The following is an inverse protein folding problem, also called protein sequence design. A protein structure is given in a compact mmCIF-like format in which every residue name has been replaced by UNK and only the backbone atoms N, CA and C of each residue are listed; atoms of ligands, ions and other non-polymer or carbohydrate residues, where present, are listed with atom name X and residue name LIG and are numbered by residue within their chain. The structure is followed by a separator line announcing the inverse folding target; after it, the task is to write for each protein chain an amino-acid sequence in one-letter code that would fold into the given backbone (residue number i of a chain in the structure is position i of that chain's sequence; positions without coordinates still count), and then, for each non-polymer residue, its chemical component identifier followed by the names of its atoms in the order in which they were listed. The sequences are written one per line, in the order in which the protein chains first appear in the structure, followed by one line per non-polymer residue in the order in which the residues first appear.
data_IF_663202297170
#
_entry.id   IF_663202297170
#
_cell.length_a   1.000
_cell.length_b   1.000
_cell.length_c   1.000
_cell.angle_alpha   90.00
_cell.angle_beta   90.00
_cell.angle_gamma   90.00
#
_symmetry.space_group_name_H-M   'P 1'
#
loop_
_entity.id
_entity.type
_entity.pdbx_description
1 polymer ?
#
# COMPACT_ATOMS: atom_id res chain seq x y z
N UNK A 1 12.28 -13.24 10.92
CA UNK A 1 11.79 -11.24 10.82
C UNK A 1 10.48 -11.30 10.57
N UNK A 2 10.54 -11.49 9.07
CA UNK A 2 8.99 -11.00 8.43
C UNK A 2 7.47 -11.70 9.30
N UNK A 3 7.63 -12.81 9.51
CA UNK A 3 7.07 -14.17 10.34
C UNK A 3 6.70 -13.03 11.90
N UNK A 4 7.71 -12.87 12.48
CA UNK A 4 7.38 -12.49 13.88
C UNK A 4 6.66 -10.74 14.28
N UNK A 5 6.77 -10.57 12.81
CA UNK A 5 6.70 -8.87 12.13
C UNK A 5 5.15 -9.14 12.57
N UNK A 6 4.77 -9.79 11.51
CA UNK A 6 3.29 -10.40 10.98
C UNK A 6 2.64 -11.25 12.62
N UNK A 7 3.04 -11.55 13.14
CA UNK A 7 2.41 -12.10 14.33
C UNK A 7 2.42 -11.40 14.99
N UNK A 8 3.33 -10.73 15.86
CA UNK A 8 3.72 -9.29 16.72
C UNK A 8 2.44 -8.41 16.54
N UNK A 9 2.58 -8.26 14.93
CA UNK A 9 1.70 -7.14 14.85
C UNK A 9 0.11 -7.25 15.09
N UNK A 10 0.09 -8.42 14.54
CA UNK A 10 -1.93 -8.97 14.82
C UNK A 10 -2.17 -9.07 16.16
N UNK A 11 -1.14 -9.71 17.01
CA UNK A 11 -1.40 -9.95 18.63
C UNK A 11 -1.38 -8.67 18.91
N UNK A 12 -0.83 -7.79 18.75
CA UNK A 12 -0.82 -6.34 19.84
C UNK A 12 -1.24 -5.31 19.31
N UNK A 13 -1.53 -4.99 18.08
CA UNK A 13 -2.43 -3.69 16.95
C UNK A 13 -3.74 -4.08 16.91
N UNK A 14 -4.43 -5.43 16.40
CA UNK A 14 -5.45 -6.28 16.07
C UNK A 14 -6.24 -6.22 17.09
N UNK A 15 -5.70 -6.50 18.34
CA UNK A 15 -6.46 -7.01 19.18
C UNK A 15 -7.65 -6.18 20.10
N UNK A 16 -7.00 -4.94 19.38
CA UNK A 16 -8.47 -3.87 19.82
C UNK A 16 -9.55 -3.58 19.25
N UNK A 17 -9.34 -4.28 18.09
CA UNK A 17 -10.77 -4.96 17.34
C UNK A 17 -11.45 -5.87 16.52
N UNK A 18 -10.47 -7.03 17.33
CA UNK A 18 -10.88 -8.28 17.29
C UNK A 18 -10.64 -9.10 18.26
N UNK A 19 -11.60 -10.12 19.02
CA UNK A 19 -11.48 -10.78 20.05
C UNK A 19 -9.95 -11.82 20.10
N UNK A 20 -9.64 -11.89 21.40
CA UNK A 20 -8.29 -12.60 21.90
C UNK A 20 -8.08 -14.10 20.52
N UNK A 21 -9.36 -14.72 20.54
CA UNK A 21 -9.11 -16.19 19.54
C UNK A 21 -9.09 -15.85 18.26
N UNK A 22 -9.69 -15.04 17.70
CA UNK A 22 -9.43 -13.95 16.30
C UNK A 22 -8.18 -14.07 16.42
N UNK A 23 -7.42 -13.14 17.15
CA UNK A 23 -6.26 -12.38 16.33
C UNK A 23 -5.51 -13.60 16.61
N UNK A 24 -5.30 -14.66 17.32
CA UNK A 24 -4.14 -15.97 17.49
C UNK A 24 -4.58 -17.23 16.47
N UNK A 25 -5.62 -16.62 16.09
CA UNK A 25 -6.06 -17.57 14.35
C UNK A 25 -5.25 -17.46 13.36
N UNK A 26 -5.39 -15.65 13.48
CA UNK A 26 -4.95 -14.88 12.55
C UNK A 26 -3.54 -14.75 12.28
N UNK A 27 -2.72 -14.76 13.75
CA UNK A 27 -1.65 -14.94 13.62
C UNK A 27 -0.80 -16.11 13.97
N UNK A 28 -1.42 -17.56 13.49
CA UNK A 28 -1.35 -18.96 13.31
C UNK A 28 -0.72 -19.10 11.36
N UNK A 29 -1.64 -17.90 11.12
CA UNK A 29 -1.22 -18.07 9.58
C UNK A 29 0.34 -17.86 9.14
N UNK A 30 1.18 -17.23 9.81
CA UNK A 30 2.22 -16.88 9.87
C UNK A 30 2.97 -17.83 9.80
N UNK A 31 2.48 -19.39 10.74
CA UNK A 31 3.59 -20.72 10.75
C UNK A 31 3.90 -21.25 9.54
N UNK A 32 3.10 -21.02 8.70
CA UNK A 32 3.44 -21.61 7.37
C UNK A 32 4.37 -20.33 6.41
N UNK A 33 5.74 -20.74 6.52
CA UNK A 33 6.59 -19.84 5.83
C UNK A 33 5.76 -19.88 4.21
N UNK A 34 5.66 -21.01 4.01
CA UNK A 34 5.52 -21.06 2.69
C UNK A 34 5.07 -19.81 1.35
N UNK A 35 3.86 -19.34 2.19
CA UNK A 35 3.07 -18.23 1.71
C UNK A 35 3.64 -16.68 1.49
N UNK A 36 4.72 -16.60 2.73
CA UNK A 36 5.73 -15.44 2.13
C UNK A 36 6.60 -15.69 1.65
N UNK A 37 6.75 -16.47 1.55
CA UNK A 37 8.37 -17.39 0.27
C UNK A 37 7.55 -16.91 -1.29
N UNK A 38 5.97 -17.44 -1.54
CA UNK A 38 5.62 -17.41 -2.27
C UNK A 38 4.80 -15.74 -2.91
N UNK A 39 4.44 -15.42 -1.64
CA UNK A 39 4.56 -13.84 -1.82
C UNK A 39 5.86 -12.34 -2.64
N UNK A 40 6.84 -13.39 -1.55
CA UNK A 40 8.19 -13.09 -2.82
C UNK A 40 8.87 -12.98 -3.80
N UNK A 41 8.30 -14.09 -4.25
CA UNK A 41 8.18 -14.69 -5.66
C UNK A 41 7.73 -14.04 -6.53
N UNK A 42 6.66 -14.06 -6.52
CA UNK A 42 5.50 -13.65 -7.08
C UNK A 42 4.81 -12.50 -6.81
N UNK A 43 4.73 -11.27 -6.39
CA UNK A 43 4.01 -10.10 -5.63
C UNK A 43 5.48 -8.68 -6.40
N UNK A 44 5.07 -8.21 -6.35
CA UNK A 44 5.62 -6.28 -5.80
C UNK A 44 6.02 -6.48 -4.43
N UNK A 45 6.86 -6.78 -4.00
CA UNK A 45 7.34 -7.38 -2.26
C UNK A 45 7.95 -6.17 -1.87
N UNK A 46 7.94 -5.38 -0.70
CA UNK A 46 8.85 -4.37 -0.56
C UNK A 46 9.08 -4.55 1.17
N UNK A 47 10.02 -3.86 1.33
CA UNK A 47 10.14 -3.73 3.22
C UNK A 47 10.76 -2.63 3.39
N UNK A 48 10.00 -1.95 4.43
CA UNK A 48 10.64 -0.97 5.26
C UNK A 48 11.59 -0.96 6.23
N UNK A 49 12.75 -0.58 6.47
CA UNK A 49 14.02 -0.78 7.50
C UNK A 49 14.11 0.00 8.50
N UNK A 50 14.77 0.47 9.40
CA UNK A 50 14.90 1.43 9.97
C UNK A 50 16.66 1.65 9.88
N UNK A 51 16.81 2.92 10.74
CA UNK A 51 18.53 2.81 10.38
C UNK A 51 19.40 1.88 11.11
N UNK A 52 18.99 0.86 11.65
CA UNK A 52 19.58 -0.46 12.29
C UNK A 52 19.31 -1.70 10.95
N UNK A 53 18.81 -1.15 10.63
CA UNK A 53 18.22 -2.30 9.07
C UNK A 53 17.66 -3.30 9.59
N UNK A 54 16.70 -2.95 10.15
CA UNK A 54 15.78 -3.55 10.94
C UNK A 54 14.65 -3.40 10.42
N UNK A 55 13.85 -4.45 9.88
CA UNK A 55 12.41 -4.82 9.12
C UNK A 55 11.47 -4.19 10.07
N UNK A 56 10.92 -3.42 9.99
CA UNK A 56 10.16 -2.67 10.52
C UNK A 56 8.61 -2.47 9.75
N UNK A 57 8.53 -2.57 8.77
CA UNK A 57 7.15 -3.10 8.09
C UNK A 57 7.47 -3.63 6.54
N UNK A 58 6.55 -4.29 6.39
CA UNK A 58 6.32 -4.56 4.69
C UNK A 58 5.00 -4.88 4.22
N UNK A 59 5.37 -4.90 2.31
CA UNK A 59 3.85 -5.01 1.61
C UNK A 59 4.10 -5.49 0.44
N UNK A 60 3.00 -6.05 -0.12
CA UNK A 60 2.69 -6.25 -1.41
C UNK A 60 1.86 -6.32 -1.96
N UNK A 61 2.58 -6.16 -3.90
CA UNK A 61 0.66 -6.46 -4.68
C UNK A 61 0.95 -7.08 -5.63
N UNK A 62 -0.15 -7.99 -6.30
CA UNK A 62 0.30 -8.54 -7.20
C UNK A 62 0.28 -7.88 -8.42
N UNK A 63 0.37 -8.32 -9.22
CA UNK A 63 0.61 -7.85 -11.04
C UNK A 63 -1.07 -7.46 -11.42
N UNK A 64 -2.15 -7.81 -10.63
CA UNK A 64 -3.19 -7.93 -10.88
C UNK A 64 -4.00 -6.28 -10.19
N UNK A 65 -3.00 -5.57 -9.16
CA UNK A 65 -3.75 -4.72 -8.47
C UNK A 65 -3.78 -5.34 -6.66
N UNK A 66 -4.09 -6.08 -6.68
CA UNK A 66 -4.35 -6.89 -4.95
C UNK A 66 -3.29 -6.78 -4.20
N UNK A 67 -3.49 -5.38 -3.65
CA UNK A 67 -2.55 -5.52 -2.52
C UNK A 67 -3.01 -6.35 -1.22
N UNK A 68 -2.03 -7.81 -1.38
CA UNK A 68 -2.06 -8.77 -0.17
C UNK A 68 -2.29 -8.36 1.18
N UNK A 69 -0.71 -7.61 1.24
CA UNK A 69 -0.27 -7.21 2.79
C UNK A 69 0.08 -6.60 2.74
N UNK A 70 -0.12 -5.67 3.85
CA UNK A 70 0.45 -4.30 4.62
C UNK A 70 0.54 -4.28 5.94
N UNK A 71 1.92 -4.59 6.43
CA UNK A 71 2.05 -4.41 8.08
C UNK A 71 3.32 -3.61 8.42
N UNK A 72 2.87 -2.87 9.64
CA UNK A 72 3.93 -2.22 10.70
C UNK A 72 4.06 -2.94 11.67
N UNK A 73 5.22 -3.16 11.88
CA UNK A 73 6.03 -3.37 13.48
C UNK A 73 5.11 -2.62 15.16
N UNK A 74 4.59 -3.12 15.54
CA UNK A 74 3.87 -2.99 16.67
C UNK A 74 4.57 -1.61 17.61
N UNK A 75 5.70 -1.39 17.72
CA UNK A 75 6.83 -0.56 18.13
C UNK A 75 6.51 0.86 17.63
N UNK A 76 6.52 0.46 15.93
CA UNK A 76 6.57 1.59 14.71
C UNK A 76 5.55 2.42 14.58
N UNK A 77 4.15 1.89 15.00
CA UNK A 77 2.95 2.12 14.77
C UNK A 77 2.81 3.96 15.05
N UNK A 78 2.14 4.86 13.85
CA UNK A 78 2.18 6.05 14.38
C UNK A 78 2.84 6.88 13.57
N UNK A 79 4.66 6.25 13.04
CA UNK A 79 5.46 7.10 12.56
C UNK A 79 5.43 7.41 10.94
N UNK A 80 4.48 7.25 10.28
CA UNK A 80 3.67 6.85 9.11
C UNK A 80 4.69 6.25 7.96
N UNK A 81 5.16 5.02 8.31
CA UNK A 81 5.83 3.99 7.49
C UNK A 81 4.43 3.14 7.19
N UNK A 82 3.52 3.30 7.43
CA UNK A 82 2.20 2.51 6.62
C UNK A 82 1.74 3.54 5.30
N UNK A 83 2.29 4.63 5.24
CA UNK A 83 2.09 5.65 4.00
C UNK A 83 3.00 5.34 3.21
N UNK A 84 4.22 5.30 3.76
CA UNK A 84 5.20 5.15 2.73
C UNK A 84 5.46 4.11 2.34
N UNK A 85 5.14 2.74 2.72
CA UNK A 85 4.97 1.52 2.36
C UNK A 85 3.17 1.73 0.77
N UNK A 86 2.38 2.68 1.74
CA UNK A 86 1.19 2.83 0.66
C UNK A 86 1.41 3.42 -0.89
N UNK A 87 2.23 4.79 -0.46
CA UNK A 87 2.67 5.20 -1.40
C UNK A 87 3.90 4.50 -2.89
N UNK A 88 4.82 3.65 -1.72
CA UNK A 88 5.44 3.26 -3.20
C UNK A 88 4.69 2.14 -4.12
N UNK A 89 3.80 1.10 -3.06
CA UNK A 89 2.77 -0.02 -3.53
C UNK A 89 1.81 1.01 -4.73
N UNK A 90 1.34 2.31 -4.63
CA UNK A 90 0.42 3.16 -5.71
C UNK A 90 1.51 3.17 -6.67
N UNK A 91 2.95 3.41 -6.52
CA UNK A 91 3.90 4.15 -7.44
C UNK A 91 4.00 3.09 -8.46
N UNK A 92 4.51 1.91 -7.76
CA UNK A 92 4.58 0.89 -8.58
C UNK A 92 3.13 0.33 -9.35
N UNK A 93 1.82 0.59 -8.98
CA UNK A 93 0.68 0.77 -9.69
C UNK A 93 0.40 1.32 -11.16
N UNK A 94 0.94 2.41 -10.61
CA UNK A 94 0.64 3.39 -11.52
C UNK A 94 2.14 3.43 -12.89
N UNK A 95 3.05 2.86 -12.01
CA UNK A 95 4.06 2.68 -13.16
C UNK A 95 3.25 1.22 -13.71
N UNK A 96 3.27 0.30 -13.63
CA UNK A 96 3.09 -1.12 -14.45
C UNK A 96 1.52 -0.86 -15.27
N UNK A 97 0.87 0.88 -15.18
CA UNK A 97 -0.48 0.76 -15.78
C UNK A 97 -1.67 -0.20 -14.83
N UNK A 98 -1.64 -0.28 -13.51
CA UNK A 98 -2.57 -0.68 -13.24
C UNK A 98 -3.99 0.39 -12.62
N UNK A 99 -4.78 0.16 -13.12
CA UNK A 99 -6.07 1.33 -13.07
C UNK A 99 -6.65 0.90 -11.77
N UNK A 100 -6.82 0.31 -11.14
CA UNK A 100 -7.22 -0.14 -9.91
C UNK A 100 -6.40 -1.39 -8.71
N UNK A 101 -6.48 -0.58 -7.35
CA UNK A 101 -5.95 -1.44 -6.07
C UNK A 101 -6.91 -1.51 -5.95
N UNK A 102 -7.37 -2.78 -5.30
CA UNK A 102 -8.34 -3.97 -4.30
C UNK A 102 -7.59 -4.22 -3.05
N UNK A 103 -8.39 -4.65 -2.09
CA UNK A 103 -7.46 -4.77 -0.75
C UNK A 103 -8.60 -5.34 0.13
N UNK A 104 -8.10 -6.62 0.72
CA UNK A 104 -8.86 -6.58 1.80
C UNK A 104 -8.35 -6.42 3.10
N UNK A 105 -9.15 -5.13 3.95
CA UNK A 105 -9.11 -4.56 4.89
C UNK A 105 -9.14 -5.10 6.44
N UNK A 106 -8.40 -5.02 7.24
CA UNK A 106 -9.16 -5.05 8.81
C UNK A 106 -10.02 -4.37 9.26
N UNK A 107 -10.53 -4.70 10.12
CA UNK A 107 -11.37 -3.57 11.16
C UNK A 107 -10.55 -2.43 11.66
N UNK A 108 -8.98 -2.88 11.76
CA UNK A 108 -7.47 -1.54 12.35
C UNK A 108 -7.34 -0.96 11.27
N UNK A 109 -7.51 -1.68 10.33
CA UNK A 109 -6.76 -0.86 9.18
C UNK A 109 -7.43 0.36 8.12
N UNK A 110 -8.83 -0.42 8.25
CA UNK A 110 -9.88 0.37 7.46
C UNK A 110 -10.15 2.07 8.01
N UNK A 111 -9.71 2.70 8.60
CA UNK A 111 -9.94 4.33 8.99
C UNK A 111 -8.52 4.67 8.58
N UNK A 112 -7.15 3.79 8.03
CA UNK A 112 -6.24 4.53 7.30
C UNK A 112 -6.52 4.30 6.05
N UNK A 113 -6.60 3.37 5.62
CA UNK A 113 -7.24 2.88 3.92
C UNK A 113 -8.03 4.41 3.45
N UNK A 114 -9.39 4.70 4.30
CA UNK A 114 -10.51 5.18 4.26
C UNK A 114 -9.93 6.95 3.57
N UNK A 115 -9.05 7.14 5.26
CA UNK A 115 -8.31 8.42 4.98
C UNK A 115 -7.09 8.76 3.67
N UNK A 116 -6.78 7.63 2.96
CA UNK A 116 -5.70 7.55 2.05
C UNK A 116 -6.76 7.37 0.91
N UNK A 117 -8.06 7.31 0.78
CA UNK A 117 -9.10 7.48 -0.49
C UNK A 117 -9.05 6.33 -0.95
N UNK A 118 -9.42 4.97 0.05
CA UNK A 118 -10.12 3.71 -0.51
C UNK A 118 -11.17 3.86 -0.03
N UNK A 119 -12.29 3.54 -0.76
CA UNK A 119 -13.70 3.13 -1.15
C UNK A 119 -14.40 1.70 -0.41
N UNK A 120 -14.80 1.49 0.95
CA UNK A 120 -15.01 0.07 1.14
C UNK A 120 -16.54 -0.07 -0.15
N UNK A 121 -16.20 -1.53 -0.39
CA UNK A 121 -17.51 -2.07 -1.65
C UNK A 121 -18.01 -3.25 -1.28
N UNK A 122 -17.56 -3.63 -0.28
CA UNK A 122 -18.33 -4.77 0.96
C UNK A 122 -17.59 -5.14 2.21
N UNK A 123 -18.30 -5.20 2.77
CA UNK A 123 -18.24 -5.91 4.18
C UNK A 123 -18.76 -7.58 4.28
N UNK A 124 -17.03 -8.56 4.41
CA UNK A 124 -16.91 -9.64 4.40
C UNK A 124 -16.79 -10.25 5.55
N UNK A 125 -17.00 -11.70 5.72
CA UNK A 125 -15.88 -12.35 6.83
C UNK A 125 -14.99 -13.50 6.01
N UNK A 126 -13.66 -13.43 6.01
CA UNK A 126 -12.49 -14.13 5.40
C UNK A 126 -12.34 -15.24 6.67
N UNK A 127 -12.12 -16.54 6.02
CA UNK A 127 -11.11 -17.39 7.19
C UNK A 127 -9.73 -17.14 7.25
N UNK A 128 -9.55 -17.00 7.86
CA UNK A 128 -8.37 -16.98 8.68
C UNK A 128 -7.26 -18.61 8.37
N UNK A 129 -7.33 -18.94 9.88
CA UNK A 129 -6.66 -20.26 9.57
C UNK A 129 -8.36 -21.36 9.93
N UNK A 130 -8.63 -21.17 11.40
CA UNK A 130 -9.78 -21.74 11.55
C UNK A 130 -10.96 -20.98 11.43
N UNK A 131 -10.74 -20.14 11.94
CA UNK A 131 -12.06 -18.78 12.46
C UNK A 131 -12.18 -17.81 10.88
N UNK A 132 -13.28 -17.43 10.84
CA UNK A 132 -13.86 -16.28 10.09
C UNK A 132 -13.97 -15.24 10.39
N UNK A 133 -13.06 -14.19 10.29
CA UNK A 133 -12.88 -12.59 11.14
C UNK A 133 -13.35 -11.81 9.78
N UNK A 134 -14.16 -10.36 10.39
CA UNK A 134 -14.53 -9.44 9.02
C UNK A 134 -13.92 -8.73 9.05
N UNK A 135 -13.87 -8.13 7.79
CA UNK A 135 -12.66 -7.22 6.76
C UNK A 135 -13.65 -7.12 5.74
N UNK A 136 -12.75 -5.50 4.88
CA UNK A 136 -13.79 -4.73 4.29
C UNK A 136 -13.32 -5.28 3.17
N UNK A 137 -13.51 -5.81 1.90
CA UNK A 137 -13.41 -5.57 0.31
C UNK A 137 -13.11 -4.28 -0.06
N UNK A 138 -12.16 -3.24 0.02
CA UNK A 138 -12.09 -1.83 -0.14
C UNK A 138 -11.27 -1.55 -1.83
N UNK A 139 -11.29 -0.41 -2.46
CA UNK A 139 -10.43 -0.08 -3.90
C UNK A 139 -10.32 1.30 -3.75
N UNK A 140 -9.59 1.25 -4.80
CA UNK A 140 -9.08 2.63 -5.02
C UNK A 140 -8.52 2.93 -6.42
N UNK A 141 -9.20 3.62 -7.39
CA UNK A 141 -8.60 3.87 -8.50
C UNK A 141 -7.81 4.35 -8.63
N UNK A 142 -7.18 4.38 -9.79
CA UNK A 142 -5.58 4.60 -9.87
C UNK A 142 -5.96 5.97 -10.54
N UNK A 143 -5.26 6.97 -10.82
CA UNK A 143 -5.18 8.25 -11.44
C UNK A 143 -4.18 7.33 -13.17
N UNK A 144 -4.83 7.92 -14.56
CA UNK A 144 -4.21 7.68 -15.39
C UNK A 144 -3.03 8.37 -15.46
N UNK A 145 -1.86 8.14 -15.82
CA UNK A 145 -0.90 8.71 -16.57
C UNK A 145 -1.57 9.68 -17.65
N UNK A 146 -1.30 10.83 -17.83
CA UNK A 146 -1.96 11.28 -19.06
C UNK A 146 -0.40 11.30 -19.72
N UNK A 147 -0.79 10.19 -20.95
CA UNK A 147 -0.11 10.18 -21.86
C UNK A 147 0.91 11.19 -22.23
N UNK A 148 1.80 11.20 -22.28
CA UNK A 148 2.73 12.16 -22.53
C UNK A 148 3.22 11.99 -24.28
N UNK A 149 2.63 13.65 -24.64
CA UNK A 149 2.50 13.55 -25.99
C UNK A 149 4.34 14.01 -27.13
N UNK A 150 4.54 13.31 -26.31
CA UNK A 150 6.04 12.43 -27.20
C UNK A 150 6.86 14.47 -26.98
N UNK A 151 6.68 15.02 -26.60
CA UNK A 151 7.74 16.09 -25.87
C UNK A 151 8.64 16.36 -24.71
N UNK A 152 9.75 16.41 -25.06
CA UNK A 152 10.61 16.77 -23.58
C UNK A 152 10.89 17.94 -23.42
N UNK A 153 10.33 18.90 -22.48
CA UNK A 153 10.35 19.89 -21.87
C UNK A 153 11.86 20.58 -21.91
N UNK A 154 12.10 21.88 -22.05
CA UNK A 154 13.14 22.22 -21.77
C UNK A 154 13.81 21.94 -20.78
N UNK A 155 13.50 21.90 -19.44
CA UNK A 155 13.45 21.61 -17.91
C UNK A 155 14.20 20.22 -18.03
N UNK A 156 14.02 19.17 -19.12
CA UNK A 156 14.63 18.06 -18.90
C UNK A 156 13.53 16.71 -17.98
N UNK A 157 12.33 17.57 -17.43
CA UNK A 157 11.87 16.37 -16.63
C UNK A 157 10.46 16.45 -17.30
N UNK A 158 10.56 14.88 -16.97
CA UNK A 158 9.37 14.39 -17.64
C UNK A 158 7.11 14.52 -17.14
N UNK A 159 7.18 15.56 -17.59
CA UNK A 159 5.87 16.30 -17.39
C UNK A 159 4.30 15.44 -16.73
N UNK A 160 4.72 14.18 -16.98
CA UNK A 160 3.59 13.25 -16.37
C UNK A 160 3.94 12.56 -15.29
N UNK A 161 5.22 13.11 -14.55
CA UNK A 161 5.45 12.76 -13.30
C UNK A 161 5.95 13.93 -12.51
N UNK A 162 6.13 14.97 -13.32
CA UNK A 162 6.24 16.70 -12.01
C UNK A 162 5.15 16.68 -11.14
N UNK A 163 5.41 17.04 -9.91
CA UNK A 163 4.46 17.17 -9.09
C UNK A 163 3.38 18.56 -9.07
N UNK A 164 4.42 19.92 -10.26
CA UNK A 164 3.61 20.60 -10.43
C UNK A 164 2.35 20.52 -11.55
N UNK A 165 2.94 19.85 -13.12
CA UNK A 165 2.19 19.67 -14.08
C UNK A 165 1.02 18.62 -13.89
N UNK A 166 0.92 17.91 -12.45
CA UNK A 166 -0.34 17.15 -12.56
C UNK A 166 -1.00 17.49 -10.87
N UNK A 167 -0.88 18.98 -10.74
CA UNK A 167 -1.88 19.66 -9.71
C UNK A 167 -3.39 20.03 -10.51
N UNK A 168 -4.59 19.75 -10.34
CA UNK A 168 -5.43 19.97 -10.33
C UNK A 168 -5.51 21.26 -10.93
N UNK A 169 -5.09 22.29 -9.39
CA UNK A 169 -5.40 23.53 -9.43
C UNK A 169 -4.49 24.57 -10.03
N UNK A 170 -3.27 24.31 -10.11
CA UNK A 170 -2.20 25.22 -10.49
C UNK A 170 -1.21 24.00 -11.64
N UNK A 171 -2.11 23.43 -12.15
CA UNK A 171 -0.97 22.71 -13.30
C UNK A 171 0.00 23.73 -14.20
N UNK A 172 1.37 23.39 -14.30
CA UNK A 172 1.50 23.96 -15.23
C UNK A 172 1.48 23.37 -17.06
N UNK A 173 1.90 24.30 -17.53
CA UNK A 173 1.55 23.72 -19.33
C UNK A 173 2.47 23.62 -20.23
N UNK A 174 3.17 22.88 -19.03
CA UNK A 174 4.67 22.51 -19.72
C UNK A 174 5.37 23.73 -19.76
N UNK A 175 6.92 23.21 -19.82
CA UNK A 175 8.15 24.76 -19.94
C UNK A 175 8.20 25.41 -21.17
N UNK A 176 7.70 24.63 -22.03
CA UNK A 176 7.38 26.13 -23.40
C UNK A 176 6.46 27.01 -23.06
N UNK A 177 5.33 27.07 -22.09
CA UNK A 177 4.40 27.53 -22.20
C UNK A 177 4.56 28.77 -20.72
N UNK A 178 5.84 28.06 -19.97
CA UNK A 178 5.81 28.66 -18.20
C UNK A 178 6.80 28.78 -17.51
N UNK A 179 8.05 29.42 -18.32
CA UNK A 179 9.87 29.85 -18.65
C UNK A 179 9.49 29.97 -16.94
N UNK A 180 8.99 31.36 -16.97
CA UNK A 180 9.27 31.41 -15.30
C UNK A 180 9.02 31.44 -13.77
N UNK A 181 8.23 29.46 -14.29
CA UNK A 181 8.16 28.63 -13.15
C UNK A 181 8.58 26.98 -13.13
N UNK A 182 10.09 27.44 -13.76
CA UNK A 182 10.61 25.74 -14.33
C UNK A 182 12.02 26.57 -14.20
N UNK A 183 12.52 27.35 -14.11
CA UNK A 183 13.82 27.44 -13.54
C UNK A 183 14.41 27.60 -12.06
#
# INVERSE_FOLDING_TARGET
ALKELFQNTVLAVNSKDYSQAEVEDWASCGDDLSNIEEMIKTHYFIVAVNQQSQIVGFSSITSQGYLHSMFVHKDFQGKGIATMLLEEIERYAITAGIMRITSEVSLTARPFFEKKGYIVKEEQKRKANQLSLTNFWMAREMAKIKPYNGRIPACGVFCGGCPIYTREKRACRGAELNHSRCE
#
